data_IF_767848587778
#
_entry.id   IF_767848587778
#
_cell.length_a   1.000
_cell.length_b   1.000
_cell.length_c   1.000
_cell.angle_alpha   90.00
_cell.angle_beta   90.00
_cell.angle_gamma   90.00
#
_symmetry.space_group_name_H-M   'P 1'
#
loop_
_entity.id
_entity.type
_entity.pdbx_description
1 polymer ?
#
# COMPACT_ATOMS: atom_id res chain seq x y z
N UNK A 1 -34.02 -3.31 -10.30
CA UNK A 1 -33.65 -4.58 -9.61
C UNK A 1 -34.19 -5.48 -9.19
N UNK A 2 -34.88 -6.84 -9.49
CA UNK A 2 -36.08 -6.70 -8.18
C UNK A 2 -35.63 -8.58 -7.49
N UNK A 3 -36.47 -8.61 -6.55
CA UNK A 3 -35.44 -9.63 -5.87
C UNK A 3 -35.58 -11.38 -6.65
N UNK A 4 -36.20 -11.01 -7.58
CA UNK A 4 -36.11 -12.29 -8.56
C UNK A 4 -35.05 -12.58 -9.30
N UNK A 5 -34.22 -11.32 -9.62
CA UNK A 5 -33.15 -10.71 -10.60
C UNK A 5 -31.94 -11.18 -10.27
N UNK A 6 -31.69 -11.43 -8.41
CA UNK A 6 -30.24 -11.21 -7.60
C UNK A 6 -30.80 -11.57 -6.18
N UNK A 7 -30.13 -12.59 -6.02
CA UNK A 7 -30.34 -13.00 -4.46
C UNK A 7 -29.84 -11.63 -3.65
N UNK A 8 -30.76 -11.58 -2.34
CA UNK A 8 -30.57 -10.48 -1.47
C UNK A 8 -29.09 -10.65 -1.01
N UNK A 9 -28.12 -11.63 -0.13
CA UNK A 9 -27.49 -12.04 0.27
C UNK A 9 -26.03 -11.43 -0.99
N UNK A 10 -26.64 -11.93 -2.09
CA UNK A 10 -25.49 -11.70 -3.12
C UNK A 10 -25.65 -9.84 -3.38
N UNK A 11 -26.81 -8.92 -3.70
CA UNK A 11 -26.75 -7.53 -3.48
C UNK A 11 -26.01 -7.43 -2.09
N UNK A 12 -26.50 -8.05 -1.23
CA UNK A 12 -25.98 -7.23 0.32
C UNK A 12 -24.50 -6.96 0.08
N UNK A 13 -24.03 -8.47 -0.07
CA UNK A 13 -22.48 -8.42 -0.48
C UNK A 13 -21.43 -7.71 -1.69
N UNK A 14 -22.32 -7.28 -2.67
CA UNK A 14 -22.03 -6.36 -4.14
C UNK A 14 -21.98 -4.75 -3.52
N UNK A 15 -23.17 -4.50 -2.43
CA UNK A 15 -23.14 -3.28 -1.42
C UNK A 15 -21.75 -3.26 -1.02
N UNK A 16 -21.40 -4.16 -0.07
CA UNK A 16 -20.49 -3.85 1.09
C UNK A 16 -19.38 -4.18 0.26
N UNK A 17 -18.98 -4.76 -1.18
CA UNK A 17 -17.61 -4.26 -1.60
C UNK A 17 -17.41 -3.47 -2.10
N UNK A 18 -18.50 -2.91 -2.33
CA UNK A 18 -18.77 -1.27 -3.23
C UNK A 18 -18.41 -0.12 -1.73
N UNK A 19 -18.84 -0.26 -0.59
CA UNK A 19 -18.66 0.97 0.25
C UNK A 19 -17.08 0.39 0.80
N UNK A 20 -16.81 -0.71 0.70
CA UNK A 20 -15.48 -0.53 1.25
C UNK A 20 -14.00 0.22 0.14
N UNK A 21 -14.94 -0.03 -1.06
CA UNK A 21 -14.25 0.73 -1.88
C UNK A 21 -13.78 2.43 -1.95
N UNK A 22 -15.29 2.51 -1.23
CA UNK A 22 -16.01 4.03 -1.42
C UNK A 22 -14.95 4.91 -0.11
N UNK A 23 -15.11 3.69 1.07
CA UNK A 23 -14.37 3.85 2.24
C UNK A 23 -12.69 3.97 2.11
N UNK A 24 -12.24 2.99 1.08
CA UNK A 24 -10.87 2.85 1.38
C UNK A 24 -10.25 4.66 0.35
N UNK A 25 -10.98 4.80 -0.99
CA UNK A 25 -11.03 5.97 -1.51
C UNK A 25 -10.79 7.57 -1.12
N UNK A 26 -11.76 7.40 0.30
CA UNK A 26 -12.58 8.47 1.05
C UNK A 26 -11.31 8.81 2.59
N UNK A 27 -10.87 7.54 1.96
CA UNK A 27 -9.59 7.70 3.69
C UNK A 27 -8.15 7.70 3.01
N UNK A 28 -8.22 7.91 1.53
CA UNK A 28 -7.04 8.71 0.73
C UNK A 28 -7.37 10.41 0.72
N UNK A 29 -8.82 10.22 0.58
CA UNK A 29 -8.47 11.99 0.33
C UNK A 29 -8.67 12.90 1.58
N UNK A 30 -9.27 11.71 2.64
CA UNK A 30 -9.15 12.70 3.64
C UNK A 30 -7.99 12.99 4.50
N UNK A 31 -7.18 12.04 4.41
CA UNK A 31 -5.54 12.13 5.11
C UNK A 31 -4.69 12.97 4.04
N UNK A 32 -5.24 13.35 3.27
CA UNK A 32 -4.28 13.98 1.93
C UNK A 32 -4.57 15.45 2.42
N UNK A 33 -5.91 15.84 2.19
CA UNK A 33 -6.40 17.03 1.78
C UNK A 33 -7.59 17.45 3.45
N UNK A 34 -7.43 16.44 4.16
CA UNK A 34 -8.70 16.82 5.58
C UNK A 34 -9.98 17.14 5.07
N UNK A 35 -10.33 18.03 4.24
CA UNK A 35 -11.56 18.67 4.20
C UNK A 35 -12.06 18.46 2.48
N UNK A 36 -13.14 17.30 2.28
CA UNK A 36 -13.37 17.22 1.26
C UNK A 36 -14.57 16.94 0.45
N UNK A 37 -14.88 16.76 -0.59
CA UNK A 37 -16.82 17.17 -0.72
C UNK A 37 -17.04 15.49 -0.60
N UNK A 38 -18.20 15.65 0.23
CA UNK A 38 -18.71 14.02 0.41
C UNK A 38 -20.11 13.87 -0.48
N UNK A 39 -19.53 12.93 -1.21
CA UNK A 39 -21.02 12.61 -2.41
C UNK A 39 -21.10 10.85 -2.38
N UNK A 40 -21.99 10.87 -1.71
CA UNK A 40 -22.61 9.71 -1.16
C UNK A 40 -23.83 9.09 -2.08
N UNK A 41 -24.01 9.51 -2.70
CA UNK A 41 -25.85 9.74 -3.38
C UNK A 41 -25.24 9.27 -5.35
N UNK A 42 -25.29 8.33 -6.22
CA UNK A 42 -25.36 8.60 -7.29
C UNK A 42 -25.55 9.52 -7.82
N UNK A 43 -24.98 10.25 -8.79
CA UNK A 43 -25.28 11.63 -9.52
C UNK A 43 -26.42 11.45 -10.49
N UNK A 44 -27.68 11.80 -10.45
CA UNK A 44 -28.35 12.18 -11.53
C UNK A 44 -28.44 12.98 -12.77
N UNK A 45 -28.99 12.49 -13.82
CA UNK A 45 -29.32 13.50 -14.95
C UNK A 45 -29.25 14.94 -14.81
N UNK A 46 -29.88 15.23 -13.40
CA UNK A 46 -30.49 16.98 -12.75
C UNK A 46 -28.97 17.31 -12.90
N UNK A 47 -27.81 16.68 -11.98
CA UNK A 47 -26.95 16.90 -11.41
C UNK A 47 -25.78 17.75 -12.49
N UNK A 48 -26.52 16.82 -13.63
CA UNK A 48 -25.64 18.01 -15.01
C UNK A 48 -24.77 18.84 -14.95
N UNK A 49 -23.90 19.88 -14.59
CA UNK A 49 -24.14 21.41 -14.99
C UNK A 49 -23.85 21.78 -14.03
N UNK A 50 -24.16 21.15 -12.44
CA UNK A 50 -24.61 21.62 -11.50
C UNK A 50 -22.97 20.76 -10.45
N UNK A 51 -21.95 21.08 -10.60
CA UNK A 51 -20.67 20.27 -10.12
C UNK A 51 -20.26 20.93 -8.94
N UNK A 52 -20.44 22.33 -7.88
CA UNK A 52 -20.72 22.93 -6.99
C UNK A 52 -20.94 22.20 -5.49
N UNK A 53 -19.85 20.83 -5.22
CA UNK A 53 -20.12 20.60 -3.91
C UNK A 53 -19.44 20.94 -3.12
N UNK A 54 -20.15 21.51 -1.85
CA UNK A 54 -18.76 21.93 -0.82
C UNK A 54 -18.55 21.09 0.19
N UNK A 55 -17.03 21.84 0.29
CA UNK A 55 -16.53 20.07 1.45
C UNK A 55 -16.97 20.11 2.45
N UNK A 56 -16.80 18.83 2.81
CA UNK A 56 -17.71 18.47 4.18
C UNK A 56 -16.33 18.59 5.05
N UNK A 57 -16.72 18.39 6.74
CA UNK A 57 -15.34 18.80 7.38
C UNK A 57 -14.95 17.16 7.93
N UNK A 58 -12.99 17.24 7.80
CA UNK A 58 -12.71 16.01 8.02
C UNK A 58 -13.30 14.98 8.87
N UNK A 59 -14.03 15.33 10.17
CA UNK A 59 -14.96 14.11 10.70
C UNK A 59 -15.58 13.87 10.33
N UNK A 60 -16.75 14.60 9.44
CA UNK A 60 -17.91 14.18 8.73
C UNK A 60 -17.51 13.34 7.33
N UNK A 61 -16.21 13.31 6.92
CA UNK A 61 -15.65 12.21 5.90
C UNK A 61 -15.38 11.00 6.64
N UNK A 62 -14.44 11.19 7.77
CA UNK A 62 -14.34 10.25 8.83
C UNK A 62 -15.37 9.15 9.40
N UNK A 63 -16.59 10.10 9.92
CA UNK A 63 -17.83 9.24 10.53
C UNK A 63 -18.45 8.44 9.18
N UNK A 64 -18.38 8.39 7.95
CA UNK A 64 -18.96 8.39 6.97
C UNK A 64 -18.27 7.09 6.46
N UNK A 65 -16.90 6.96 6.57
CA UNK A 65 -16.02 6.17 6.07
C UNK A 65 -16.04 4.81 7.30
N UNK A 66 -16.04 5.36 8.68
CA UNK A 66 -16.42 3.85 9.25
C UNK A 66 -17.71 3.51 9.42
N UNK A 67 -18.89 4.31 8.90
CA UNK A 67 -20.67 3.47 8.36
C UNK A 67 -20.77 2.41 7.24
N UNK A 68 -19.39 2.85 6.22
CA UNK A 68 -19.20 2.14 5.18
C UNK A 68 -18.80 0.92 5.60
N UNK A 69 -17.32 0.97 6.24
CA UNK A 69 -17.24 -0.42 6.70
C UNK A 69 -17.77 -1.16 7.49
N UNK A 70 -17.82 -0.53 8.75
CA UNK A 70 -19.04 -1.20 9.55
C UNK A 70 -20.30 -2.18 8.47
N UNK A 71 -20.61 -1.56 7.15
CA UNK A 71 -21.53 -2.18 6.77
C UNK A 71 -20.97 -3.11 5.64
N UNK A 72 -20.12 -3.24 5.89
CA UNK A 72 -18.87 -4.02 4.52
C UNK A 72 -18.62 -5.37 5.38
N UNK A 73 -18.20 -5.26 6.79
CA UNK A 73 -17.76 -5.53 7.82
C UNK A 73 -18.86 -6.88 8.12
N UNK A 74 -20.20 -6.34 8.38
CA UNK A 74 -21.38 -6.97 8.89
C UNK A 74 -21.89 -7.96 7.54
N UNK A 75 -21.51 -8.23 6.18
CA UNK A 75 -21.85 -8.55 4.81
C UNK A 75 -21.02 -9.41 4.37
N UNK A 76 -19.64 -9.23 4.51
CA UNK A 76 -18.90 -9.62 4.09
C UNK A 76 -18.23 -10.47 3.95
N UNK A 77 -17.94 -11.68 3.26
CA UNK A 77 -17.54 -13.08 3.61
C UNK A 77 -15.98 -12.85 4.49
N UNK A 78 -16.07 -14.07 5.09
CA UNK A 78 -14.72 -14.10 5.94
C UNK A 78 -13.68 -15.10 5.43
N UNK A 79 -13.81 -15.91 4.83
CA UNK A 79 -13.16 -16.00 3.91
C UNK A 79 -12.44 -15.49 3.22
N UNK A 80 -10.60 -15.64 2.33
CA UNK A 80 -10.03 -15.16 1.60
C UNK A 80 -10.88 -14.86 0.32
N UNK A 81 -10.62 -13.41 -0.05
CA UNK A 81 -11.43 -12.78 -1.35
C UNK A 81 -10.79 -13.50 -2.71
N UNK A 82 -9.27 -13.47 -2.97
CA UNK A 82 -8.72 -13.31 -3.70
C UNK A 82 -8.54 -11.98 -4.70
N UNK A 83 -8.43 -10.72 -3.83
CA UNK A 83 -8.50 -9.72 -4.09
C UNK A 83 -10.16 -9.09 -4.36
N UNK A 84 -10.66 -9.69 -3.76
CA UNK A 84 -11.82 -8.78 -3.42
C UNK A 84 -12.02 -8.77 -1.86
N UNK A 85 -12.50 -7.30 -1.40
CA UNK A 85 -12.52 -6.94 -0.23
C UNK A 85 -13.68 -8.38 0.76
N UNK A 86 -12.69 -8.46 1.84
CA UNK A 86 -13.90 -9.39 2.88
C UNK A 86 -13.77 -8.69 3.91
N UNK A 87 -14.69 -9.69 4.89
CA UNK A 87 -14.98 -9.16 6.52
C UNK A 87 -13.59 -8.53 7.13
N UNK A 88 -12.43 -9.79 7.20
CA UNK A 88 -10.78 -9.18 7.41
C UNK A 88 -10.04 -7.95 6.67
N UNK A 89 -10.52 -7.70 5.50
CA UNK A 89 -9.91 -6.54 4.91
C UNK A 89 -11.21 -5.15 5.35
N UNK A 90 -12.10 -5.45 5.93
CA UNK A 90 -13.03 -4.29 6.49
C UNK A 90 -12.65 -3.93 7.79
N UNK A 91 -12.20 -5.13 8.35
CA UNK A 91 -11.91 -4.86 9.55
C UNK A 91 -9.98 -4.42 9.78
N UNK A 92 -9.40 -4.48 9.16
CA UNK A 92 -8.17 -3.93 8.88
C UNK A 92 -8.30 -2.44 8.23
N UNK A 93 -8.66 -2.33 7.60
CA UNK A 93 -9.15 -0.82 7.15
C UNK A 93 -9.91 0.23 8.03
N UNK A 94 -10.83 -0.64 8.84
CA UNK A 94 -11.59 0.21 10.01
C UNK A 94 -10.58 0.48 10.86
N UNK A 95 -9.70 -0.65 11.75
CA UNK A 95 -8.40 -0.45 12.46
C UNK A 95 -7.83 1.00 11.90
N UNK A 96 -6.85 0.86 10.76
CA UNK A 96 -6.38 1.82 10.42
C UNK A 96 -6.55 3.37 10.53
N UNK A 97 -8.39 3.41 10.14
CA UNK A 97 -8.67 4.75 9.83
C UNK A 97 -8.87 5.30 11.42
N UNK A 98 -9.14 4.00 12.52
CA UNK A 98 -9.37 4.82 14.04
C UNK A 98 -7.84 5.07 14.43
N UNK A 99 -6.57 4.67 14.27
CA UNK A 99 -5.85 4.65 14.59
C UNK A 99 -5.24 6.36 13.64
N UNK A 100 -5.40 6.09 12.90
CA UNK A 100 -5.16 7.96 12.05
C UNK A 100 -6.16 8.90 12.82
N UNK A 101 -7.21 8.60 12.87
CA UNK A 101 -8.50 9.86 13.59
C UNK A 101 -7.46 10.06 15.21
N UNK A 102 -6.99 9.18 15.57
CA UNK A 102 -6.29 9.66 17.21
C UNK A 102 -4.90 10.75 16.96
N UNK A 103 -4.69 10.43 15.61
CA UNK A 103 -3.32 12.29 15.27
C UNK A 103 -4.35 13.21 15.11
N UNK A 104 -2.97 13.95 14.21
CA UNK A 104 -3.71 15.50 13.33
C UNK A 104 -4.83 14.98 12.43
N UNK A 105 -5.65 15.93 12.32
CA UNK A 105 -6.01 16.84 12.71
C UNK A 105 -7.46 16.58 13.89
N UNK A 106 -7.87 15.78 14.10
CA UNK A 106 -8.90 14.98 15.36
C UNK A 106 -8.16 14.91 16.55
N UNK A 107 -7.52 14.17 17.19
CA UNK A 107 -6.82 14.00 18.40
C UNK A 107 -7.64 13.08 18.94
N UNK A 108 -8.86 12.32 18.63
CA UNK A 108 -9.39 11.18 19.00
C UNK A 108 -8.80 10.09 19.75
N UNK A 109 -8.00 10.16 20.49
CA UNK A 109 -7.31 9.32 21.67
C UNK A 109 -8.09 8.38 21.91
N UNK A 110 -9.16 8.27 22.09
CA UNK A 110 -10.19 7.12 22.47
C UNK A 110 -10.27 6.10 21.80
N UNK A 111 -9.89 6.30 20.26
CA UNK A 111 -9.89 5.59 18.89
C UNK A 111 -8.95 4.47 19.52
N UNK A 112 -8.21 4.38 19.96
CA UNK A 112 -6.88 3.54 19.98
C UNK A 112 -7.27 2.60 20.93
N UNK A 113 -8.71 2.37 21.34
CA UNK A 113 -8.92 0.90 22.10
C UNK A 113 -9.95 0.67 21.00
N UNK A 114 -10.82 1.03 19.97
CA UNK A 114 -11.38 1.05 18.69
C UNK A 114 -10.40 0.14 17.80
N UNK A 115 -9.72 0.73 17.45
CA UNK A 115 -8.65 -0.16 16.46
C UNK A 115 -7.72 -1.33 17.13
N UNK A 116 -7.40 -0.95 18.44
CA UNK A 116 -6.81 -2.39 18.88
C UNK A 116 -8.00 -3.65 18.79
N UNK A 117 -9.79 -3.66 19.14
CA UNK A 117 -10.96 -4.54 18.87
C UNK A 117 -10.62 -4.63 17.77
N UNK A 118 -10.75 -3.96 16.72
CA UNK A 118 -10.85 -4.46 15.44
C UNK A 118 -9.96 -5.19 14.82
N UNK A 119 -8.73 -4.63 14.83
CA UNK A 119 -7.31 -5.39 14.58
C UNK A 119 -7.45 -6.60 14.98
N UNK A 120 -7.42 -7.04 16.58
CA UNK A 120 -7.42 -8.04 17.58
C UNK A 120 -8.74 -9.14 16.85
N UNK A 121 -9.64 -9.20 16.03
CA UNK A 121 -10.54 -9.42 15.19
C UNK A 121 -9.99 -10.10 13.87
N UNK A 122 -9.35 -9.41 13.41
CA UNK A 122 -8.45 -10.35 12.20
C UNK A 122 -7.38 -11.36 12.67
N UNK A 123 -6.82 -10.84 13.73
CA UNK A 123 -5.66 -11.51 14.17
C UNK A 123 -6.49 -13.11 14.87
N UNK A 124 -7.71 -12.82 15.74
CA UNK A 124 -8.17 -13.96 16.09
C UNK A 124 -9.00 -14.94 15.32
N UNK A 125 -8.75 -14.30 14.31
CA UNK A 125 -9.71 -15.32 12.64
C UNK A 125 -8.51 -16.51 12.49
N UNK A 126 -7.88 -16.24 12.60
CA UNK A 126 -6.62 -17.69 12.05
C UNK A 126 -6.83 -18.00 10.66
N UNK A 127 -7.51 -16.35 9.56
CA UNK A 127 -7.15 -16.28 8.57
C UNK A 127 -6.11 -16.39 7.40
N UNK A 128 -5.28 -15.54 8.21
CA UNK A 128 -4.16 -14.72 7.68
C UNK A 128 -2.99 -15.29 8.55
N UNK A 129 -2.23 -15.08 8.03
CA UNK A 129 -0.54 -15.45 8.52
C UNK A 129 0.63 -15.07 7.51
N UNK A 130 1.41 -14.36 8.40
CA UNK A 130 2.62 -14.31 7.67
C UNK A 130 3.43 -15.07 6.83
N UNK A 131 4.10 -14.86 5.63
CA UNK A 131 4.83 -15.49 4.89
C UNK A 131 6.07 -16.01 5.47
N UNK A 132 6.63 -16.89 5.35
CA UNK A 132 7.81 -17.95 6.02
C UNK A 132 9.13 -17.06 5.46
N UNK A 133 9.33 -16.11 4.24
CA UNK A 133 10.18 -15.98 3.78
C UNK A 133 9.61 -14.54 3.19
N UNK A 134 10.13 -13.15 3.48
CA UNK A 134 9.38 -12.31 3.38
C UNK A 134 9.64 -11.43 1.53
N UNK A 135 10.67 -12.15 0.97
CA UNK A 135 10.56 -11.66 -0.40
C UNK A 135 9.74 -12.00 -0.80
N UNK A 136 8.96 -13.51 -0.84
CA UNK A 136 7.91 -13.85 -1.57
C UNK A 136 6.87 -13.21 -1.67
N UNK A 137 6.03 -11.98 -0.93
CA UNK A 137 5.66 -11.16 -0.77
C UNK A 137 5.22 -10.88 -2.27
N UNK A 138 6.22 -10.27 -2.66
CA UNK A 138 6.63 -9.66 -3.56
C UNK A 138 6.21 -10.30 -5.06
N UNK A 139 5.99 -11.66 -5.30
CA UNK A 139 6.13 -12.83 -6.25
C UNK A 139 4.84 -12.80 -6.65
N UNK A 140 5.14 -13.56 -8.03
CA UNK A 140 3.24 -13.69 -8.21
C UNK A 140 2.55 -14.83 -7.74
N UNK A 141 3.50 -15.66 -7.37
CA UNK A 141 3.03 -16.74 -6.82
C UNK A 141 2.75 -16.90 -5.59
N UNK A 142 2.76 -15.44 -4.90
CA UNK A 142 2.05 -14.72 -3.73
C UNK A 142 1.36 -14.02 -3.59
N UNK A 143 0.60 -13.44 -4.82
CA UNK A 143 -0.21 -12.18 -4.63
C UNK A 143 -1.57 -12.72 -3.72
N UNK A 144 -1.60 -13.34 -3.27
CA UNK A 144 -2.95 -14.05 -2.86
C UNK A 144 -2.97 -14.71 -1.64
N UNK A 145 -1.72 -14.71 -0.77
CA UNK A 145 -1.27 -15.65 -0.05
C UNK A 145 -1.97 -15.01 1.19
N UNK A 146 -1.87 -16.16 2.24
CA UNK A 146 -2.49 -15.64 3.55
C UNK A 146 -1.91 -14.57 4.13
N UNK A 147 -0.82 -13.51 4.01
CA UNK A 147 -0.40 -12.25 4.20
C UNK A 147 -1.36 -11.15 3.91
N UNK A 148 -1.73 -11.25 2.67
CA UNK A 148 -2.31 -10.44 1.76
C UNK A 148 -3.62 -10.32 2.52
N UNK A 149 -4.03 -9.30 2.78
CA UNK A 149 -5.43 -8.47 3.44
C UNK A 149 -6.39 -8.18 2.65
N UNK A 150 -5.74 -7.66 1.89
CA UNK A 150 -6.23 -6.61 0.51
C UNK A 150 -5.41 -6.21 -0.84
N UNK A 151 -5.43 -6.29 -1.95
CA UNK A 151 -4.61 -6.13 -2.88
C UNK A 151 -5.12 -5.03 -3.87
N UNK A 152 -4.53 -4.04 -4.81
CA UNK A 152 -5.20 -3.99 -5.69
C UNK A 152 -4.52 -4.60 -6.93
N UNK A 153 -5.90 -4.98 -7.72
CA UNK A 153 -5.37 -6.14 -8.80
C UNK A 153 -4.99 -5.35 -9.94
N UNK A 154 -3.74 -6.32 -10.54
CA UNK A 154 -3.33 -5.64 -12.13
C UNK A 154 -3.07 -6.55 -12.41
N UNK A 155 -3.25 -7.03 -13.82
CA UNK A 155 -3.82 -7.69 -14.92
C UNK A 155 -2.75 -7.58 -16.02
N UNK A 156 -1.72 -8.27 -16.16
CA UNK A 156 -0.80 -7.88 -17.56
C UNK A 156 0.34 -9.27 -17.48
N UNK A 157 1.35 -8.87 -18.22
CA UNK A 157 1.92 -7.87 -18.86
C UNK A 157 0.31 -8.11 -20.55
N UNK A 158 0.63 -7.26 -21.59
CA UNK A 158 0.08 -7.12 -22.74
C UNK A 158 -1.19 -6.36 -22.79
N UNK A 159 -1.99 -6.32 -21.57
CA UNK A 159 -3.20 -5.86 -21.55
C UNK A 159 -3.47 -4.74 -21.42
N UNK A 160 -2.35 -3.62 -20.85
CA UNK A 160 -2.63 -2.65 -20.75
C UNK A 160 -3.60 -2.04 -19.40
N UNK A 161 -3.15 -3.33 -18.70
CA UNK A 161 -4.02 -3.15 -17.23
C UNK A 161 -3.06 -3.75 -15.95
N UNK A 162 -2.06 -4.04 -16.08
CA UNK A 162 -1.02 -4.21 -14.95
C UNK A 162 -0.14 -2.63 -14.04
N UNK A 163 0.67 -2.99 -13.60
CA UNK A 163 0.67 -1.85 -13.00
C UNK A 163 2.24 -1.27 -12.90
N UNK A 164 2.35 0.44 -13.04
CA UNK A 164 3.47 0.90 -13.27
C UNK A 164 4.22 0.71 -12.46
N UNK A 165 4.20 0.29 -11.06
CA UNK A 165 5.07 0.99 -10.07
C UNK A 165 6.27 0.21 -9.67
N UNK A 166 6.04 -1.10 -10.19
CA UNK A 166 7.20 -1.96 -10.30
C UNK A 166 8.62 -1.06 -11.29
N UNK A 167 7.69 -0.29 -12.35
CA UNK A 167 8.57 0.54 -13.14
C UNK A 167 9.30 2.02 -12.62
N UNK A 168 8.18 2.31 -11.93
CA UNK A 168 8.62 3.65 -11.16
C UNK A 168 9.33 3.92 -10.23
N UNK A 169 9.55 2.46 -9.16
CA UNK A 169 9.94 2.56 -7.71
C UNK A 169 10.98 1.03 -7.94
N UNK A 170 10.65 0.93 -9.14
CA UNK A 170 12.16 -0.65 -8.60
C UNK A 170 13.62 0.14 -9.26
N UNK A 171 14.47 -0.92 -8.64
CA UNK A 171 15.85 -1.04 -8.67
C UNK A 171 16.33 -0.20 -9.78
N UNK A 172 17.35 0.24 -9.90
CA UNK A 172 18.06 0.52 -11.22
C UNK A 172 18.34 -0.35 -12.28
N UNK A 173 18.44 0.04 -13.42
CA UNK A 173 18.37 -0.67 -14.89
C UNK A 173 17.55 -0.86 -15.52
N UNK A 174 17.86 -1.50 -16.93
CA UNK A 174 16.98 -1.82 -18.05
C UNK A 174 15.24 -2.41 -17.43
N UNK A 175 14.41 -2.24 -17.99
CA UNK A 175 12.91 -2.84 -17.80
C UNK A 175 12.82 -4.26 -18.15
N UNK A 176 14.12 -4.60 -19.37
CA UNK A 176 14.31 -5.81 -19.64
C UNK A 176 14.32 -7.01 -18.38
N UNK A 177 15.63 -6.06 -17.64
CA UNK A 177 15.97 -7.06 -16.57
C UNK A 177 15.67 -6.37 -15.29
N UNK A 178 13.95 -6.28 -15.14
CA UNK A 178 13.62 -6.43 -13.69
C UNK A 178 13.34 -4.61 -13.16
N UNK A 179 14.27 -3.57 -13.64
CA UNK A 179 14.80 -2.99 -13.11
C UNK A 179 14.37 -1.40 -14.02
N UNK A 180 13.79 -0.04 -13.32
CA UNK A 180 13.59 0.61 -14.51
C UNK A 180 14.61 2.35 -13.45
N UNK A 181 14.38 3.36 -14.37
CA UNK A 181 14.69 4.64 -13.76
C UNK A 181 14.27 5.17 -12.52
N UNK A 182 14.03 4.32 -11.39
CA UNK A 182 12.86 4.81 -10.31
C UNK A 182 13.05 5.65 -9.42
N UNK A 183 12.96 6.73 -9.24
CA UNK A 183 13.06 7.70 -9.04
C UNK A 183 12.00 7.19 -7.12
N UNK A 184 12.44 7.59 -6.70
CA UNK A 184 11.82 8.15 -4.81
C UNK A 184 12.13 9.13 -5.04
N UNK A 185 11.09 9.85 -5.43
CA UNK A 185 10.74 11.53 -5.33
C UNK A 185 9.97 11.28 -4.22
N UNK A 186 10.49 11.49 -2.67
CA UNK A 186 9.80 11.53 -1.67
C UNK A 186 10.11 13.03 -1.63
N UNK A 187 8.89 14.01 -1.12
CA UNK A 187 8.71 15.42 -0.83
C UNK A 187 9.42 15.99 0.31
N UNK A 188 10.39 15.71 1.10
CA UNK A 188 10.79 16.33 2.01
C UNK A 188 11.91 16.76 1.82
N UNK A 189 12.46 17.99 0.92
CA UNK A 189 13.97 18.30 0.48
C UNK A 189 14.91 18.39 1.83
N UNK A 190 13.95 19.21 3.22
CA UNK A 190 14.82 18.93 4.29
C UNK A 190 15.42 17.50 4.86
N UNK A 191 14.69 15.98 4.67
CA UNK A 191 15.11 15.12 4.82
C UNK A 191 16.22 14.65 3.94
N UNK A 192 16.25 15.06 2.62
CA UNK A 192 17.30 14.38 1.95
C UNK A 192 18.66 14.69 2.33
N UNK A 193 19.38 15.66 3.48
CA UNK A 193 20.46 15.60 3.66
C UNK A 193 21.55 16.83 2.37
N UNK A 194 22.41 17.26 2.80
CA UNK A 194 22.85 18.54 2.27
C UNK A 194 23.79 17.80 0.37
N UNK A 195 24.13 18.63 -0.13
CA UNK A 195 24.78 18.64 -1.69
C UNK A 195 25.59 17.95 -1.84
N UNK A 196 26.06 17.55 -0.45
CA UNK A 196 27.61 16.95 -0.51
C UNK A 196 27.82 15.71 -0.08
N UNK A 197 26.63 15.17 0.10
CA UNK A 197 27.01 13.45 0.05
C UNK A 197 27.70 12.57 -1.49
N UNK A 198 27.93 11.94 -0.86
CA UNK A 198 28.42 10.41 -2.13
C UNK A 198 27.22 10.28 -3.05
N UNK A 199 27.14 10.77 -4.26
CA UNK A 199 25.92 10.66 -4.89
C UNK A 199 25.55 12.10 -6.23
N UNK A 200 25.70 12.23 -7.15
CA UNK A 200 25.64 13.35 -8.01
C UNK A 200 23.91 14.26 -7.60
N UNK A 201 24.19 15.27 -7.32
CA UNK A 201 23.22 16.20 -6.96
C UNK A 201 22.42 16.29 -8.48
N UNK A 202 22.07 15.65 -9.49
CA UNK A 202 21.91 15.92 -10.46
C UNK A 202 20.07 15.25 -10.59
N UNK A 203 19.14 16.77 -10.18
CA UNK A 203 18.11 16.60 -10.31
C UNK A 203 17.35 16.27 -11.72
N UNK A 204 17.80 15.71 -12.37
CA UNK A 204 17.08 15.21 -13.59
C UNK A 204 16.48 13.66 -13.02
N UNK A 205 15.76 13.54 -13.89
CA UNK A 205 14.10 12.25 -13.64
C UNK A 205 15.32 11.29 -14.39
N UNK A 206 16.39 11.07 -15.10
CA UNK A 206 17.09 9.83 -14.83
C UNK A 206 18.04 9.68 -14.37
N UNK A 207 18.60 10.70 -13.31
CA UNK A 207 19.86 10.12 -12.50
C UNK A 207 19.50 10.09 -10.86
N UNK A 208 18.60 9.92 -10.63
CA UNK A 208 17.64 9.89 -9.30
C UNK A 208 17.73 11.14 -8.50
N UNK A 209 16.60 11.49 -7.56
CA UNK A 209 16.46 12.85 -6.91
C UNK A 209 17.25 12.24 -5.73
N UNK A 210 17.48 13.37 -4.78
CA UNK A 210 17.74 13.30 -3.56
C UNK A 210 17.11 12.57 -2.70
N UNK A 211 17.62 11.39 -2.35
CA UNK A 211 16.74 10.62 -1.24
C UNK A 211 17.23 10.87 -0.18
N UNK A 212 16.83 11.02 1.41
CA UNK A 212 16.77 10.57 2.62
C UNK A 212 18.58 10.25 2.91
N UNK A 213 19.27 11.11 3.03
CA UNK A 213 20.43 10.74 3.45
C UNK A 213 20.66 9.86 5.00
N UNK A 214 19.70 10.56 5.72
CA UNK A 214 19.77 10.22 7.54
C UNK A 214 19.01 8.97 7.44
N UNK A 215 18.11 8.59 6.20
CA UNK A 215 17.07 7.20 6.78
C UNK A 215 18.31 6.05 6.30
N UNK A 216 18.72 5.99 5.34
CA UNK A 216 19.73 5.04 4.87
C UNK A 216 21.01 4.59 5.05
N UNK A 217 21.39 5.40 6.11
CA UNK A 217 22.94 5.06 6.24
C UNK A 217 22.98 4.70 7.84
N UNK A 218 21.82 5.09 8.83
CA UNK A 218 21.67 4.53 10.30
C UNK A 218 21.80 2.87 10.44
N UNK A 219 21.38 2.12 8.97
CA UNK A 219 21.23 1.11 9.22
C UNK A 219 22.81 0.47 8.64
N UNK A 220 23.68 -0.75 9.34
CA UNK A 220 24.69 -1.41 9.35
C UNK A 220 24.28 -2.25 8.14
N UNK A 221 25.34 -2.51 7.20
CA UNK A 221 25.53 -3.06 5.59
C UNK A 221 24.47 -4.77 5.85
N UNK A 222 24.75 -5.34 7.67
CA UNK A 222 24.05 -6.44 8.10
C UNK A 222 22.72 -6.06 8.84
N UNK A 223 22.35 -5.29 8.80
CA UNK A 223 20.83 -4.57 9.36
C UNK A 223 19.59 -5.47 8.64
N UNK A 224 19.23 -6.60 8.86
CA UNK A 224 18.25 -7.25 8.26
C UNK A 224 17.12 -6.53 7.59
N UNK A 225 16.76 -5.25 8.27
CA UNK A 225 15.51 -4.39 7.85
C UNK A 225 16.13 -3.94 6.86
N UNK A 226 17.59 -3.12 6.75
CA UNK A 226 17.82 -2.56 5.14
C UNK A 226 17.92 -3.95 4.49
N UNK A 227 18.56 -4.81 4.56
CA UNK A 227 18.89 -5.81 3.83
C UNK A 227 17.59 -6.43 2.47
N UNK A 228 16.40 -6.31 3.82
CA UNK A 228 14.73 -6.50 3.24
C UNK A 228 14.21 -5.92 2.29
N UNK A 229 14.41 -4.98 2.72
CA UNK A 229 14.00 -3.20 1.94
C UNK A 229 14.67 -2.37 1.18
N UNK A 230 15.80 -2.21 1.22
CA UNK A 230 16.56 -1.81 0.72
C UNK A 230 17.79 -2.34 -0.68
N UNK A 231 16.32 -1.69 -1.63
CA UNK A 231 17.86 -2.80 -3.03
C UNK A 231 18.80 -1.60 -3.23
N UNK A 232 19.93 -1.91 -2.89
CA UNK A 232 21.47 -1.37 -3.03
C UNK A 232 22.29 -1.48 -4.80
N UNK A 233 21.60 -2.84 -5.45
CA UNK A 233 21.98 -3.34 -6.53
C UNK A 233 22.01 -2.74 -7.88
N UNK A 234 22.45 -2.88 -9.05
CA UNK A 234 21.81 -2.40 -10.44
C UNK A 234 21.51 -3.60 -11.17
N UNK A 235 19.93 -3.74 -11.59
CA UNK A 235 20.01 -5.20 -12.15
C UNK A 235 20.96 -5.59 -13.40
N UNK A 236 20.95 -4.70 -14.10
CA UNK A 236 21.87 -4.91 -15.65
C UNK A 236 23.26 -5.49 -14.86
N UNK A 237 24.09 -4.93 -13.57
CA UNK A 237 25.17 -5.21 -13.51
C UNK A 237 25.12 -6.61 -12.57
N UNK A 238 24.37 -7.12 -12.61
CA UNK A 238 23.36 -8.34 -11.75
C UNK A 238 22.36 -8.87 -12.72
N UNK A 239 23.39 -10.58 -13.27
CA UNK A 239 22.45 -11.72 -13.43
C UNK A 239 21.67 -12.35 -12.78
N UNK A 240 21.57 -12.21 -11.74
CA UNK A 240 21.41 -12.59 -10.22
C UNK A 240 19.94 -12.45 -10.18
N UNK A 241 19.23 -13.52 -9.46
CA UNK A 241 17.99 -13.42 -8.57
C UNK A 241 18.15 -12.42 -7.72
N UNK A 242 16.45 -12.12 -7.32
CA UNK A 242 16.37 -11.05 -6.34
C UNK A 242 17.18 -11.62 -5.17
N UNK A 243 17.63 -13.14 -4.72
CA UNK A 243 18.05 -12.91 -3.88
C UNK A 243 19.25 -13.10 -3.37
N UNK A 244 20.42 -13.26 -4.45
CA UNK A 244 21.06 -13.10 -4.85
C UNK A 244 21.33 -11.22 -4.81
N UNK A 245 20.55 -10.69 -5.32
CA UNK A 245 20.91 -8.90 -5.56
C UNK A 245 20.97 -8.64 -3.71
N UNK A 246 19.61 -9.11 -2.82
CA UNK A 246 19.50 -9.30 -1.41
C UNK A 246 20.86 -9.12 -0.75
N UNK A 247 21.33 -10.25 -0.85
CA UNK A 247 22.48 -11.19 -0.20
C UNK A 247 24.03 -11.32 -0.38
N UNK A 248 24.07 -11.16 -2.00
CA UNK A 248 25.81 -11.10 -2.31
C UNK A 248 26.27 -9.62 -1.60
N UNK A 249 27.36 -10.05 -1.28
CA UNK A 249 28.23 -8.52 -1.20
C UNK A 249 28.42 -8.30 -2.36
N UNK A 250 29.06 -8.73 -3.21
CA UNK A 250 29.03 -8.51 -4.96
C UNK A 250 27.89 -7.45 -5.09
N UNK A 251 27.06 -8.07 -5.04
CA UNK A 251 25.67 -7.50 -5.64
C UNK A 251 24.96 -6.09 -5.01
N UNK A 252 25.23 -6.34 -3.64
CA UNK A 252 24.42 -5.39 -3.19
C UNK A 252 25.04 -3.70 -3.24
N UNK A 253 26.69 -3.62 -3.44
CA UNK A 253 26.67 -2.23 -3.36
C UNK A 253 27.09 -1.54 -4.43
N UNK A 254 26.57 -2.41 -5.40
CA UNK A 254 26.64 -1.34 -7.35
C UNK A 254 26.18 -0.32 -7.78
N UNK A 255 25.56 -0.03 -6.65
CA UNK A 255 24.53 1.51 -6.87
C UNK A 255 24.72 2.53 -6.10
N UNK A 256 24.20 4.10 -6.23
CA UNK A 256 25.13 4.53 -6.02
C UNK A 256 24.85 4.90 -4.74
N UNK A 257 25.69 5.11 -3.61
CA UNK A 257 25.09 4.53 -2.26
C UNK A 257 23.87 5.69 -1.66
N UNK A 258 23.73 6.84 -2.27
CA UNK A 258 22.33 7.73 -1.81
C UNK A 258 21.54 7.72 -2.83
N UNK A 259 21.42 6.36 -3.61
CA UNK A 259 19.84 6.12 -4.26
C UNK A 259 19.52 4.26 -3.74
N UNK A 260 18.63 4.64 -2.42
CA UNK A 260 17.64 3.69 -1.62
C UNK A 260 16.73 3.30 -2.61
N UNK A 261 16.34 1.94 -3.43
CA UNK A 261 15.51 1.66 -3.40
C UNK A 261 14.26 0.86 -3.13
N UNK A 262 13.22 0.67 -2.75
CA UNK A 262 12.55 -0.09 -1.98
C UNK A 262 12.43 -1.80 -2.96
N UNK A 263 13.11 -2.84 -2.09
CA UNK A 263 12.76 -3.98 -2.28
C UNK A 263 11.58 -4.19 -3.35
N UNK A 264 10.58 -4.18 -2.95
CA UNK A 264 9.06 -4.57 -2.83
C UNK A 264 8.65 -4.28 -4.26
N UNK A 265 9.77 -3.37 -5.26
CA UNK A 265 8.76 -3.24 -6.37
C UNK A 265 10.05 -3.34 -7.23
N UNK A 266 10.86 -4.64 -7.20
CA UNK A 266 11.60 -5.61 -8.05
C UNK A 266 10.76 -6.12 -9.04
N UNK A 267 10.96 -5.78 -10.63
CA UNK A 267 9.72 -6.37 -11.64
C UNK A 267 10.08 -7.69 -11.99
N UNK A 268 9.51 -8.59 -12.24
CA UNK A 268 10.16 -10.12 -13.22
C UNK A 268 10.77 -10.24 -14.01
N UNK A 269 11.71 -10.89 -13.87
CA UNK A 269 13.11 -10.79 -14.96
C UNK A 269 12.97 -12.39 -16.32
N UNK A 270 12.86 -11.90 -17.32
CA UNK A 270 12.67 -10.88 -17.93
C UNK A 270 11.51 -9.86 -18.71
N UNK A 271 11.55 -9.03 -17.88
CA UNK A 271 10.63 -7.77 -18.09
C UNK A 271 10.09 -7.20 -19.48
N UNK A 272 9.70 -7.86 -20.56
CA UNK A 272 9.65 -6.76 -21.78
C UNK A 272 8.39 -5.82 -21.64
N UNK A 273 7.93 -5.86 -20.68
CA UNK A 273 6.43 -5.15 -20.70
C UNK A 273 6.36 -3.89 -20.40
N UNK A 274 7.37 -3.05 -19.77
CA UNK A 274 7.51 -1.98 -19.47
C UNK A 274 6.92 -1.70 -18.27
N UNK A 275 6.06 -0.61 -18.92
CA UNK A 275 5.27 0.25 -17.38
C UNK A 275 3.29 -1.20 -17.65
N UNK A 276 3.56 -2.25 -17.56
CA UNK A 276 2.31 -3.06 -17.80
C UNK A 276 2.78 -4.41 -17.26
N UNK A 277 3.44 -4.03 -15.63
CA UNK A 277 3.46 -5.57 -14.90
C UNK A 277 2.79 -6.08 -14.54
N UNK A 278 2.54 -7.30 -14.41
CA UNK A 278 1.35 -8.20 -13.54
C UNK A 278 1.09 -8.02 -11.89
N UNK A 279 2.29 -7.40 -11.70
CA UNK A 279 2.58 -7.45 -10.24
C UNK A 279 1.28 -6.64 -9.60
N UNK A 280 0.59 -7.46 -8.52
CA UNK A 280 -0.90 -7.07 -7.80
C UNK A 280 0.23 -6.31 -6.79
N UNK A 281 -0.99 -4.72 -6.39
CA UNK A 281 -0.41 -4.05 -5.23
C UNK A 281 -0.80 -4.55 -3.65
N UNK A 282 0.00 -5.03 -2.63
CA UNK A 282 -0.40 -5.04 -1.56
C UNK A 282 -1.11 -3.72 -1.01
N UNK A 283 -2.42 -3.40 -0.57
CA UNK A 283 -2.59 -2.28 -0.06
C UNK A 283 -2.44 -2.43 1.96
N UNK A 284 -3.08 -3.58 2.49
CA UNK A 284 -3.25 -4.24 3.54
C UNK A 284 -2.48 -5.52 3.88
N UNK A 285 -1.41 -5.51 4.29
CA UNK A 285 -0.92 -7.00 4.94
C UNK A 285 -1.26 -7.39 6.46
N UNK A 286 -0.90 -8.83 6.67
CA UNK A 286 -1.31 -9.12 7.96
C UNK A 286 0.47 -8.23 8.96
N UNK A 287 1.30 -8.21 8.60
CA UNK A 287 2.64 -7.61 9.20
C UNK A 287 1.60 -5.82 9.66
N UNK A 288 0.98 -5.51 8.72
CA UNK A 288 0.44 -4.23 9.08
C UNK A 288 -0.67 -4.59 9.89
N UNK A 289 -1.51 -5.18 10.01
CA UNK A 289 -2.26 -5.27 11.41
C UNK A 289 -1.71 -5.87 12.21
N UNK A 290 -0.75 -6.68 12.13
CA UNK A 290 -0.45 -6.97 13.95
C UNK A 290 0.61 -5.70 14.27
N UNK A 291 0.90 -5.03 13.56
CA UNK A 291 2.07 -3.73 13.62
C UNK A 291 1.11 -2.67 14.25
N UNK A 292 -0.17 -2.43 14.03
CA UNK A 292 -1.03 -1.34 13.72
C UNK A 292 -1.73 -1.85 15.08
N UNK A 293 -1.79 -3.38 15.30
CA UNK A 293 -2.17 -3.24 16.54
C UNK A 293 -1.74 -3.57 17.96
N UNK A 294 -0.26 -3.84 17.73
CA UNK A 294 0.73 -3.21 18.37
C UNK A 294 0.31 -1.47 19.08
N UNK A 295 0.27 -0.66 17.97
CA UNK A 295 0.58 0.78 18.13
C UNK A 295 -0.94 0.81 18.72
N UNK A 296 -1.86 0.38 18.56
CA UNK A 296 -3.15 0.67 19.32
C UNK A 296 -3.25 0.40 20.99
N UNK A 297 -2.42 -0.82 20.91
CA UNK A 297 -2.27 -0.98 22.61
C UNK A 297 -1.75 0.03 22.92
N UNK A 298 -0.12 0.31 22.54
CA UNK A 298 0.30 1.40 23.27
C UNK A 298 -0.17 2.59 23.73
N UNK A 299 -0.88 2.75 22.26
CA UNK A 299 -1.73 4.04 22.58
C UNK A 299 -2.74 4.24 23.85
N UNK A 300 -3.41 2.90 23.47
CA UNK A 300 -4.50 2.72 24.43
C UNK A 300 -4.02 2.38 25.71
N UNK A 301 -2.61 2.46 26.18
CA UNK A 301 -1.91 1.99 27.29
C UNK A 301 -2.34 0.88 27.83
N UNK A 302 -2.57 0.00 27.27
CA UNK A 302 -2.40 -1.73 27.70
C UNK A 302 -1.31 -2.68 27.43
#
# INVERSE_FOLDING_TARGET
MTTDQIDENAKNKFIGEHKYLRAMLYFCLVSSWENVPLVLNESQSEDIGNFEVSQSSCKDVYESIIEDLLYAESVLSEEQGNGRATKGAAQALLGKVYLQMTGPPLYETEKFSLAANKLSLVINSGIYDLVAYYPDIFTLDFEQSSEIVFSIGADGPGLNQGSRIGTLFGPQGQTINGGAAGNNWFTNLELAGPDSGFGGVDDSFFNGGRNNYAFAQPYTEDDIRSRNNIAKHNVNQCDCSPEEGMFSDIHRNQGNKASWKPWKWHNIKPSNWGTDTPLDQPYIRYADVLLMYAEALNGSGS
#
